data_IF_871413108933
#
_entry.id   IF_871413108933
#
_cell.length_a   1.000
_cell.length_b   1.000
_cell.length_c   1.000
_cell.angle_alpha   90.00
_cell.angle_beta   90.00
_cell.angle_gamma   90.00
#
_symmetry.space_group_name_H-M   'P 1'
#
loop_
_entity.id
_entity.type
_entity.pdbx_description
1 polymer ?
#
# COMPACT_ATOMS: atom_id res chain seq x y z
N UNK A 1 18.87 49.80 14.01
CA UNK A 1 19.16 48.64 12.90
C UNK A 1 19.20 47.32 13.27
N UNK A 2 18.68 46.38 13.39
CA UNK A 2 18.34 45.18 13.61
C UNK A 2 19.39 44.43 12.94
N UNK A 3 20.25 43.39 13.87
CA UNK A 3 20.89 42.34 13.88
C UNK A 3 20.14 41.12 14.05
N UNK A 4 19.30 40.85 12.47
CA UNK A 4 18.82 39.75 12.28
C UNK A 4 19.49 39.08 11.40
N UNK A 5 19.36 37.85 11.16
CA UNK A 5 20.27 36.68 10.22
C UNK A 5 21.63 36.79 9.89
N UNK A 6 21.83 35.70 11.42
CA UNK A 6 23.12 34.23 11.01
C UNK A 6 22.63 33.12 11.83
N UNK A 7 21.70 32.48 10.83
CA UNK A 7 21.06 31.44 11.16
C UNK A 7 21.79 30.30 10.95
N UNK A 8 22.40 29.48 10.91
CA UNK A 8 23.50 28.51 10.66
C UNK A 8 22.53 27.61 9.68
N UNK A 9 23.00 27.28 8.45
CA UNK A 9 21.61 26.37 7.67
C UNK A 9 21.36 24.92 8.46
N UNK A 10 20.26 24.62 8.45
CA UNK A 10 19.94 23.17 9.19
C UNK A 10 20.61 22.49 8.60
N UNK A 11 21.55 21.67 9.33
CA UNK A 11 21.38 20.18 9.41
C UNK A 11 20.30 19.35 8.28
N UNK A 12 20.93 18.92 7.56
CA UNK A 12 19.62 18.25 6.60
C UNK A 12 19.01 16.88 7.44
N UNK A 13 19.79 16.45 8.91
CA UNK A 13 19.11 15.74 9.25
C UNK A 13 17.70 15.36 10.11
N UNK A 14 16.82 16.18 10.04
CA UNK A 14 15.66 16.75 11.37
C UNK A 14 14.48 16.72 10.74
N UNK A 15 14.59 15.72 9.62
CA UNK A 15 12.92 15.02 9.09
C UNK A 15 12.24 13.96 9.90
N UNK A 16 12.02 13.96 11.33
CA UNK A 16 11.46 13.04 11.83
C UNK A 16 10.12 12.48 11.59
N UNK A 17 10.14 11.12 10.66
CA UNK A 17 8.66 10.74 10.35
C UNK A 17 8.38 9.93 11.57
N UNK A 18 7.19 10.27 11.83
CA UNK A 18 6.73 9.49 13.66
C UNK A 18 5.32 9.05 13.11
N UNK A 19 5.15 7.36 13.18
CA UNK A 19 4.33 6.83 12.13
C UNK A 19 3.24 6.30 13.51
N UNK A 20 1.74 7.33 13.65
CA UNK A 20 1.06 6.82 14.92
C UNK A 20 -0.41 6.62 14.39
N UNK A 21 -0.24 4.87 14.35
CA UNK A 21 -1.32 4.29 13.64
C UNK A 21 -2.29 3.44 14.68
N UNK A 22 -2.76 4.21 15.17
CA UNK A 22 -3.98 3.28 15.91
C UNK A 22 -4.77 2.18 15.33
N UNK A 23 -4.86 2.48 14.42
CA UNK A 23 -6.19 1.24 13.23
C UNK A 23 -4.77 0.11 13.92
N UNK A 24 -3.69 -0.56 13.68
CA UNK A 24 -3.13 -1.42 13.25
C UNK A 24 -2.53 -1.72 14.81
N UNK A 25 -2.51 -0.84 15.58
CA UNK A 25 -1.66 -0.94 17.15
C UNK A 25 -2.76 -1.04 17.97
N UNK A 26 -4.19 -1.01 18.16
CA UNK A 26 -5.05 -0.87 18.51
C UNK A 26 -6.21 -2.05 18.41
N UNK A 27 -6.10 -3.64 19.17
CA UNK A 27 -7.06 -4.55 18.52
C UNK A 27 -8.21 -4.10 18.79
N UNK A 28 -8.98 -3.53 19.50
CA UNK A 28 -9.95 -2.84 19.89
C UNK A 28 -10.48 -2.39 18.73
N UNK A 29 -9.68 -1.60 18.06
CA UNK A 29 -10.30 -0.42 16.70
C UNK A 29 -10.38 -1.94 15.59
N UNK A 30 -9.27 -2.78 15.30
CA UNK A 30 -9.92 -3.77 14.63
C UNK A 30 -10.99 -4.85 14.68
N UNK A 31 -10.82 -4.95 15.95
CA UNK A 31 -12.38 -5.95 16.47
C UNK A 31 -13.82 -4.63 15.82
N UNK A 32 -13.96 -3.83 16.50
CA UNK A 32 -15.10 -2.71 15.85
C UNK A 32 -15.23 -2.67 14.61
N UNK A 33 -13.94 -2.44 13.61
CA UNK A 33 -14.25 -2.47 12.19
C UNK A 33 -14.22 -3.62 11.49
N UNK A 34 -14.20 -4.81 11.95
CA UNK A 34 -14.42 -6.57 11.32
C UNK A 34 -15.91 -7.00 11.37
N UNK A 35 -16.17 -6.62 13.57
CA UNK A 35 -17.43 -7.24 13.51
C UNK A 35 -18.55 -7.15 12.80
N UNK A 36 -19.21 -5.73 12.18
CA UNK A 36 -19.90 -5.55 11.56
C UNK A 36 -20.45 -6.59 10.26
N UNK A 37 -19.04 -7.22 9.66
CA UNK A 37 -19.45 -8.00 8.64
C UNK A 37 -19.70 -9.42 8.85
N UNK A 38 -19.48 -10.26 10.21
CA UNK A 38 -19.93 -11.82 10.47
C UNK A 38 -20.98 -12.08 10.14
N UNK A 39 -22.04 -11.47 9.75
CA UNK A 39 -23.06 -12.20 9.27
C UNK A 39 -23.46 -11.45 7.73
N UNK A 40 -23.01 -10.56 6.85
CA UNK A 40 -22.82 -9.96 6.03
C UNK A 40 -22.20 -10.40 4.70
N UNK A 41 -21.25 -11.51 5.10
CA UNK A 41 -20.29 -12.29 4.03
C UNK A 41 -20.36 -13.70 4.18
N UNK A 42 -21.17 -14.42 3.13
CA UNK A 42 -20.77 -15.81 3.34
C UNK A 42 -19.41 -17.18 3.19
N UNK A 43 -19.79 -17.20 4.52
CA UNK A 43 -18.90 -18.10 5.01
C UNK A 43 -17.11 -16.86 5.44
N UNK A 44 -17.55 -16.11 5.94
CA UNK A 44 -16.58 -15.10 6.52
C UNK A 44 -15.84 -15.79 8.23
N UNK A 45 -14.88 -15.69 8.38
CA UNK A 45 -14.42 -16.24 9.43
C UNK A 45 -15.10 -15.09 10.37
N UNK A 46 -14.83 -15.57 11.63
CA UNK A 46 -15.70 -14.69 12.92
C UNK A 46 -14.24 -13.58 12.98
N UNK A 47 -14.82 -11.92 13.55
CA UNK A 47 -13.66 -11.36 13.04
C UNK A 47 -12.20 -11.13 13.83
N UNK A 48 -12.26 -12.19 15.57
CA UNK A 48 -11.07 -12.62 15.93
C UNK A 48 -10.48 -13.46 15.27
N UNK A 49 -11.10 -14.16 14.39
CA UNK A 49 -9.92 -15.16 13.64
C UNK A 49 -9.33 -14.76 12.23
N UNK A 50 -10.02 -13.54 11.78
CA UNK A 50 -9.43 -12.27 11.32
C UNK A 50 -8.29 -11.64 11.51
N UNK A 51 -9.10 -11.47 12.71
CA UNK A 51 -7.62 -10.51 13.75
C UNK A 51 -6.46 -11.14 13.74
N UNK A 52 -6.66 -12.59 14.15
CA UNK A 52 -5.20 -13.08 14.15
C UNK A 52 -4.85 -13.29 13.25
N UNK A 53 -5.58 -13.84 12.12
CA UNK A 53 -4.56 -13.43 10.47
C UNK A 53 -4.21 -12.41 10.41
N UNK A 54 -4.45 -11.60 10.24
CA UNK A 54 -3.68 -9.91 9.92
C UNK A 54 -2.36 -9.59 10.96
N UNK A 55 -2.68 -9.81 12.46
CA UNK A 55 -1.64 -9.27 13.42
C UNK A 55 -0.65 -10.32 13.76
N UNK A 56 -1.15 -11.44 13.31
CA UNK A 56 0.05 -12.51 12.65
C UNK A 56 1.07 -12.14 11.32
N UNK A 57 0.52 -11.74 10.35
CA UNK A 57 1.21 -11.10 9.35
C UNK A 57 1.55 -9.49 9.60
N UNK A 58 1.14 -9.22 10.73
CA UNK A 58 2.10 -7.70 10.98
C UNK A 58 3.30 -8.05 11.55
N UNK A 59 3.19 -9.01 12.52
CA UNK A 59 4.26 -9.64 13.62
C UNK A 59 5.38 -10.34 12.70
N UNK A 60 4.72 -10.97 11.64
CA UNK A 60 5.94 -11.40 10.32
C UNK A 60 6.40 -10.62 9.64
N UNK A 61 5.81 -9.32 9.22
CA UNK A 61 6.36 -8.08 8.26
C UNK A 61 7.38 -7.54 8.81
N UNK A 62 7.22 -7.15 10.29
CA UNK A 62 7.73 -6.35 11.52
C UNK A 62 9.21 -6.99 11.54
N UNK A 63 9.10 -8.68 12.07
CA UNK A 63 10.33 -9.07 12.19
C UNK A 63 11.23 -9.29 10.99
N UNK A 64 10.69 -9.70 9.93
CA UNK A 64 11.67 -9.69 8.13
C UNK A 64 11.98 -8.13 8.01
N UNK A 65 11.22 -6.97 8.56
CA UNK A 65 11.73 -5.73 8.28
C UNK A 65 12.90 -5.21 9.04
N UNK A 66 12.72 -5.66 10.88
CA UNK A 66 13.78 -5.44 11.91
C UNK A 66 14.70 -6.59 11.53
N UNK A 67 14.81 -7.52 11.03
CA UNK A 67 15.37 -8.15 9.95
C UNK A 67 16.87 -7.77 9.69
N UNK A 68 15.87 -6.99 8.43
CA UNK A 68 16.88 -6.18 7.58
C UNK A 68 17.31 -5.01 8.40
N UNK A 69 16.46 -4.18 8.82
CA UNK A 69 17.22 -2.82 9.75
C UNK A 69 17.34 -2.70 11.32
N UNK A 70 18.31 -3.80 11.54
CA UNK A 70 18.15 -3.51 12.75
C UNK A 70 18.64 -2.32 13.54
N UNK A 71 19.09 -1.35 13.11
CA UNK A 71 19.29 0.17 13.77
C UNK A 71 18.03 1.10 13.15
N UNK A 72 17.63 1.82 14.27
CA UNK A 72 16.77 2.67 13.65
C UNK A 72 16.76 3.92 12.43
N UNK A 73 18.12 4.06 12.71
CA UNK A 73 18.56 5.41 12.08
C UNK A 73 18.80 5.24 10.26
N UNK A 74 18.34 4.06 10.28
CA UNK A 74 18.74 3.39 8.72
C UNK A 74 17.36 3.61 7.99
N UNK A 75 16.32 3.49 9.13
CA UNK A 75 14.92 3.01 8.45
C UNK A 75 14.35 3.88 7.04
N UNK A 76 14.05 3.09 6.16
CA UNK A 76 13.32 4.16 5.33
C UNK A 76 11.57 4.97 5.70
N UNK A 77 11.99 6.01 5.79
CA UNK A 77 10.70 7.27 6.01
C UNK A 77 9.28 6.47 6.06
N UNK A 78 9.15 6.35 4.87
CA UNK A 78 7.90 5.80 3.82
C UNK A 78 7.44 4.38 3.82
N UNK A 79 8.38 4.00 2.66
CA UNK A 79 8.26 2.30 2.66
C UNK A 79 8.91 1.10 4.13
N UNK A 80 8.37 1.63 4.98
CA UNK A 80 8.48 0.84 6.41
C UNK A 80 7.60 -0.35 6.46
N UNK A 81 7.80 -1.05 7.88
CA UNK A 81 7.40 -2.11 8.31
C UNK A 81 5.55 -1.75 8.55
N UNK A 82 5.64 -0.50 9.46
CA UNK A 82 4.13 0.30 9.28
C UNK A 82 3.39 0.50 8.46
N UNK A 83 3.97 1.01 7.35
CA UNK A 83 3.63 0.95 5.99
C UNK A 83 2.84 -0.44 5.17
N UNK A 84 4.02 -1.16 5.03
CA UNK A 84 3.25 -2.43 4.83
C UNK A 84 2.36 -3.07 5.77
N UNK A 85 2.08 -3.43 6.99
CA UNK A 85 1.26 -3.18 7.91
C UNK A 85 -0.35 -2.75 7.48
N UNK A 86 -0.13 -1.31 7.58
CA UNK A 86 -1.14 -0.61 6.68
C UNK A 86 -1.74 -0.99 5.10
N UNK A 87 -1.05 -1.27 4.22
CA UNK A 87 -1.02 -1.76 3.35
C UNK A 87 -1.94 -2.88 3.24
N UNK A 88 -1.68 -4.21 4.10
CA UNK A 88 -2.41 -5.39 4.51
C UNK A 88 -3.47 -4.89 4.86
N UNK A 89 -3.74 -4.29 6.21
CA UNK A 89 -4.94 -3.52 6.54
C UNK A 89 -5.98 -2.96 5.63
N UNK A 90 -5.91 -2.57 4.85
CA UNK A 90 -6.51 -1.28 3.65
C UNK A 90 -6.88 -2.18 2.38
N UNK A 91 -5.62 -3.51 2.30
CA UNK A 91 -5.98 -4.45 0.95
C UNK A 91 -6.99 -5.71 1.46
N UNK A 92 -7.59 -5.83 3.03
CA UNK A 92 -8.35 -6.16 3.97
C UNK A 92 -9.66 -5.46 4.18
N UNK A 93 -9.70 -4.44 3.68
CA UNK A 93 -11.14 -3.46 4.11
C UNK A 93 -11.22 -3.79 2.14
N UNK A 94 -10.53 -3.09 1.19
CA UNK A 94 -11.29 -3.75 0.37
C UNK A 94 -11.66 -4.62 -0.39
N UNK A 95 -11.05 -5.60 0.15
CA UNK A 95 -11.55 -7.47 0.08
C UNK A 95 -12.83 -7.63 0.63
N UNK A 96 -12.73 -7.06 1.59
CA UNK A 96 -14.39 -7.13 2.37
C UNK A 96 -15.55 -6.28 1.97
N UNK A 97 -14.69 -5.25 1.17
CA UNK A 97 -15.75 -4.23 0.74
C UNK A 97 -15.96 -4.89 -0.95
N UNK A 98 -14.78 -5.50 -1.74
CA UNK A 98 -15.49 -6.03 -2.65
C UNK A 98 -16.66 -6.98 -2.18
N UNK A 99 -16.27 -7.77 -1.61
CA UNK A 99 -17.67 -9.36 -1.24
C UNK A 99 -18.45 -8.47 -1.29
N UNK A 100 -19.04 -7.37 -0.35
CA UNK A 100 -20.11 -6.94 0.11
C UNK A 100 -20.78 -6.49 -1.27
N UNK A 101 -19.66 -6.13 -2.01
CA UNK A 101 -20.45 -4.70 -3.67
C UNK A 101 -21.30 -6.03 -4.28
N UNK A 102 -20.42 -7.29 -4.40
CA UNK A 102 -20.28 -8.38 -5.13
C UNK A 102 -21.05 -9.42 -4.63
N UNK A 103 -21.78 -9.66 -3.49
CA UNK A 103 -22.46 -10.85 -3.07
C UNK A 103 -21.41 -11.76 -2.71
N UNK A 104 -20.29 -12.06 -2.55
CA UNK A 104 -19.22 -12.50 -2.67
C UNK A 104 -19.50 -13.55 -1.66
N UNK A 105 -18.63 -15.14 -1.72
CA UNK A 105 -17.91 -15.73 -0.73
C UNK A 105 -16.90 -15.10 -0.05
N UNK A 106 -16.54 -15.51 0.59
CA UNK A 106 -15.14 -15.49 1.64
C UNK A 106 -14.04 -16.31 0.83
N UNK A 107 -13.01 -16.77 0.14
CA UNK A 107 -12.12 -17.80 -0.24
C UNK A 107 -10.62 -17.65 0.76
N UNK A 108 -10.42 -18.28 1.52
CA UNK A 108 -9.55 -18.13 2.36
C UNK A 108 -8.01 -18.04 1.55
N UNK A 109 -8.05 -18.99 0.01
CA UNK A 109 -6.58 -19.14 -0.41
C UNK A 109 -6.85 -17.71 -0.77
N UNK A 110 -7.66 -16.98 -1.68
CA UNK A 110 -7.64 -15.97 -2.35
C UNK A 110 -7.34 -14.70 -1.29
N UNK A 111 -7.65 -14.95 0.27
CA UNK A 111 -7.21 -13.97 1.08
C UNK A 111 -5.68 -14.22 1.44
N UNK A 112 -5.19 -15.50 1.68
CA UNK A 112 -3.82 -15.65 2.41
C UNK A 112 -3.20 -14.95 1.56
N UNK A 113 -3.16 -14.76 -0.13
CA UNK A 113 -2.36 -14.38 -1.17
C UNK A 113 -2.53 -13.20 -1.00
N UNK A 114 -3.99 -11.94 -0.82
CA UNK A 114 -3.98 -11.27 -0.59
C UNK A 114 -2.93 -10.25 0.43
N UNK A 115 -2.82 -11.07 1.52
CA UNK A 115 -2.67 -10.84 2.88
C UNK A 115 -1.20 -10.63 2.85
N UNK A 116 -0.58 -12.35 2.49
CA UNK A 116 1.17 -12.15 2.02
C UNK A 116 1.38 -11.21 1.09
N UNK A 117 0.96 -10.82 -0.05
CA UNK A 117 1.24 -9.86 -1.18
C UNK A 117 1.40 -8.42 -0.42
N UNK A 118 0.26 -7.90 0.10
CA UNK A 118 0.19 -6.72 0.64
C UNK A 118 0.93 -6.86 2.06
N UNK A 119 1.31 -7.71 2.58
CA UNK A 119 2.57 -7.44 4.24
C UNK A 119 3.89 -7.68 3.71
N UNK A 120 4.27 -7.81 2.22
CA UNK A 120 5.28 -7.99 1.98
C UNK A 120 6.04 -7.60 0.42
N UNK A 121 4.99 -6.69 0.29
CA UNK A 121 5.03 -5.95 -1.11
C UNK A 121 6.47 -5.05 -1.14
N UNK A 122 6.93 -4.01 -0.17
CA UNK A 122 7.67 -3.54 0.21
C UNK A 122 9.42 -4.04 0.15
N UNK A 123 8.87 -5.83 0.43
CA UNK A 123 10.25 -6.02 0.25
C UNK A 123 11.20 -6.35 -0.91
N UNK A 124 10.83 -5.80 -1.86
CA UNK A 124 11.94 -5.14 -2.93
C UNK A 124 12.75 -4.26 -2.76
N UNK A 125 11.62 -3.05 -1.95
CA UNK A 125 12.53 -1.74 -2.15
C UNK A 125 13.26 -1.90 -0.49
N UNK A 126 12.47 -2.61 0.60
CA UNK A 126 13.60 -2.63 1.37
C UNK A 126 14.98 -2.71 1.54
N UNK A 127 15.64 -3.71 0.33
CA UNK A 127 16.70 -4.37 -0.13
C UNK A 127 17.21 -3.25 -0.70
N UNK A 128 16.59 -2.59 -1.72
CA UNK A 128 17.27 -1.20 -2.63
C UNK A 128 17.67 -0.46 -1.60
N UNK A 129 16.95 -0.23 -0.87
CA UNK A 129 17.24 0.90 0.36
C UNK A 129 18.43 0.74 1.53
N UNK A 130 18.62 -0.68 1.65
CA UNK A 130 19.59 -1.66 2.21
C UNK A 130 20.97 -1.45 1.67
N UNK A 131 21.71 -0.53 2.68
CA UNK A 131 23.58 -0.36 2.31
C UNK A 131 23.86 0.15 0.90
N UNK A 132 22.35 0.45 -0.11
CA UNK A 132 22.78 1.95 -1.51
C UNK A 132 22.74 0.30 -2.51
N UNK A 133 21.48 -0.36 -2.10
CA UNK A 133 21.44 -1.41 -3.15
C UNK A 133 22.21 -2.73 -2.85
N UNK A 134 23.17 -2.90 -2.00
CA UNK A 134 23.57 -4.32 -1.75
C UNK A 134 22.93 -5.05 -0.78
N UNK A 135 22.79 -6.33 -0.80
CA UNK A 135 22.16 -7.30 -0.04
C UNK A 135 23.10 -7.30 1.62
N UNK A 136 22.18 -7.01 2.72
CA UNK A 136 22.71 -7.03 3.89
C UNK A 136 23.24 -8.22 4.33
N UNK A 137 23.96 -8.52 5.20
CA UNK A 137 24.55 -9.53 5.49
C UNK A 137 23.72 -11.03 6.23
N UNK A 138 22.03 -9.69 6.92
CA UNK A 138 21.16 -10.89 7.54
C UNK A 138 20.15 -10.93 6.35
N UNK A 139 20.20 -11.31 4.76
CA UNK A 139 19.21 -11.17 3.72
C UNK A 139 18.54 -12.00 4.01
N UNK A 140 19.52 -13.21 3.68
CA UNK A 140 19.08 -14.60 4.00
C UNK A 140 18.27 -14.60 4.84
N UNK A 141 18.16 -14.51 6.26
CA UNK A 141 17.56 -14.58 7.51
C UNK A 141 16.20 -13.98 7.01
N UNK A 142 16.25 -12.74 6.72
CA UNK A 142 14.71 -12.42 6.22
C UNK A 142 13.89 -13.02 5.31
N UNK A 143 14.55 -13.81 4.18
CA UNK A 143 14.01 -14.52 3.47
C UNK A 143 13.62 -15.96 3.90
N UNK A 144 14.05 -15.93 5.27
CA UNK A 144 13.53 -17.74 5.56
C UNK A 144 12.41 -17.28 6.29
N UNK A 145 12.87 -16.14 6.97
CA UNK A 145 11.31 -15.53 8.02
C UNK A 145 10.22 -15.60 6.98
N UNK A 146 10.53 -15.15 5.69
CA UNK A 146 9.24 -14.87 4.64
C UNK A 146 8.97 -16.36 4.30
N UNK A 147 9.93 -17.18 3.62
CA UNK A 147 9.37 -18.74 3.56
C UNK A 147 8.53 -19.47 5.03
N UNK A 148 8.79 -19.00 5.98
CA UNK A 148 8.42 -19.50 7.35
C UNK A 148 6.98 -19.21 7.71
N UNK A 149 6.54 -17.98 7.12
CA UNK A 149 5.50 -17.28 6.83
C UNK A 149 3.99 -17.62 6.00
N UNK A 150 5.11 -18.01 4.83
CA UNK A 150 4.68 -18.44 4.07
C UNK A 150 4.00 -19.79 4.03
N UNK A 151 4.88 -20.75 4.29
CA UNK A 151 4.52 -22.64 4.58
C UNK A 151 3.84 -22.53 6.11
N UNK A 152 3.66 -21.08 6.90
CA UNK A 152 2.03 -21.36 8.33
C UNK A 152 0.99 -21.57 7.31
N UNK A 153 1.44 -20.46 6.20
CA UNK A 153 -0.15 -19.95 5.72
C UNK A 153 -0.63 -20.98 4.64
N UNK A 154 0.27 -21.82 4.14
CA UNK A 154 0.41 -22.86 2.93
C UNK A 154 0.29 -22.17 1.63
N UNK A 155 1.38 -21.04 1.36
CA UNK A 155 1.50 -20.25 0.25
C UNK A 155 2.57 -20.85 -0.16
N UNK A 156 2.60 -20.76 -1.80
CA UNK A 156 4.09 -21.31 -2.14
C UNK A 156 4.89 -20.48 -2.56
N UNK A 157 6.28 -20.59 -2.21
CA UNK A 157 6.96 -19.99 -3.04
C UNK A 157 7.17 -19.20 -4.17
N UNK A 158 6.28 -20.01 -5.22
CA UNK A 158 6.10 -19.88 -7.13
C UNK A 158 5.04 -18.41 -6.73
N UNK A 159 4.08 -18.84 -5.98
CA UNK A 159 2.91 -18.05 -5.74
C UNK A 159 2.97 -16.53 -5.68
N UNK A 160 3.78 -16.67 -4.18
CA UNK A 160 4.31 -15.64 -3.75
C UNK A 160 4.94 -14.61 -4.43
N UNK A 161 6.03 -15.25 -5.05
CA UNK A 161 6.61 -14.28 -6.28
C UNK A 161 5.80 -13.72 -7.32
N UNK A 162 5.21 -14.73 -7.22
CA UNK A 162 3.91 -13.76 -8.61
C UNK A 162 3.15 -13.28 -8.14
N UNK A 163 2.57 -12.82 -6.85
CA UNK A 163 1.73 -11.65 -6.21
C UNK A 163 2.58 -10.79 -5.75
N UNK A 164 3.85 -10.51 -5.21
CA UNK A 164 4.92 -9.82 -5.09
C UNK A 164 4.91 -8.93 -6.64
N UNK A 165 5.15 -9.44 -7.82
CA UNK A 165 5.61 -8.92 -8.55
C UNK A 165 4.83 -8.04 -9.50
N UNK A 166 3.19 -8.13 -8.79
CA UNK A 166 2.28 -7.33 -9.10
C UNK A 166 2.26 -5.68 -8.84
N UNK A 167 3.37 -5.80 -7.69
CA UNK A 167 3.34 -4.53 -7.30
C UNK A 167 4.36 -3.96 -8.11
N UNK A 168 4.41 -3.54 -9.32
CA UNK A 168 5.61 -2.17 -9.85
C UNK A 168 5.26 -1.19 -10.12
N UNK A 169 5.64 -0.02 -9.76
CA UNK A 169 5.33 1.31 -9.80
C UNK A 169 5.43 1.69 -10.72
N UNK A 170 6.89 0.78 -11.47
CA UNK A 170 7.05 1.95 -13.16
C UNK A 170 5.93 1.06 -14.31
N UNK A 171 5.10 -0.06 -13.68
CA UNK A 171 4.44 -0.50 -15.01
C UNK A 171 2.95 -0.26 -14.76
N UNK A 172 2.28 -0.92 -15.94
CA UNK A 172 1.04 -1.14 -15.81
C UNK A 172 0.16 -1.99 -15.36
N UNK A 173 -0.48 -2.82 -14.38
CA UNK A 173 -1.02 -3.79 -14.32
C UNK A 173 -1.01 -5.12 -14.97
N UNK A 174 -1.20 -4.97 -16.09
CA UNK A 174 -1.82 -5.05 -17.14
C UNK A 174 -0.25 -6.19 -17.44
N UNK A 175 0.59 -5.44 -17.50
CA UNK A 175 1.67 -5.40 -17.90
C UNK A 175 2.67 -6.47 -16.44
N UNK A 176 2.53 -6.08 -15.52
CA UNK A 176 2.72 -6.65 -14.33
C UNK A 176 2.32 -8.08 -14.04
N UNK A 177 1.04 -8.02 -14.63
CA UNK A 177 0.01 -9.52 -14.35
C UNK A 177 1.10 -10.68 -15.33
N UNK A 178 1.70 -9.93 -16.80
CA UNK A 178 1.79 -10.67 -17.46
C UNK A 178 3.47 -11.11 -17.40
N UNK A 179 4.11 -10.28 -16.61
CA UNK A 179 5.54 -10.30 -16.06
C UNK A 179 5.64 -11.82 -14.64
N UNK A 180 4.25 -11.77 -13.87
CA UNK A 180 4.40 -12.35 -12.93
C UNK A 180 3.94 -13.91 -13.43
N UNK A 181 2.71 -13.99 -14.70
CA UNK A 181 2.41 -14.95 -15.30
C UNK A 181 4.29 -16.14 -15.87
N UNK A 182 4.90 -14.76 -16.58
CA UNK A 182 6.14 -15.29 -17.09
C UNK A 182 7.05 -15.78 -16.19
N UNK A 183 6.96 -15.31 -14.64
CA UNK A 183 7.82 -15.29 -13.78
C UNK A 183 8.04 -17.06 -13.38
N UNK A 184 9.47 -17.14 -13.88
CA UNK A 184 10.10 -18.59 -13.40
C UNK A 184 10.46 -18.82 -12.25
N UNK A 185 10.61 -19.87 -11.36
CA UNK A 185 11.27 -19.95 -9.76
C UNK A 185 12.80 -19.41 -9.94
N UNK A 186 13.54 -19.59 -10.61
CA UNK A 186 15.51 -18.91 -10.55
C UNK A 186 15.02 -17.34 -10.21
N UNK A 187 14.33 -17.18 -11.17
CA UNK A 187 14.23 -15.63 -10.97
C UNK A 187 13.62 -14.38 -10.49
N UNK A 188 12.51 -15.59 -9.43
CA UNK A 188 11.95 -15.16 -8.45
C UNK A 188 12.46 -14.41 -7.61
N UNK A 189 11.97 -13.71 -6.16
CA UNK A 189 12.84 -13.13 -4.68
C UNK A 189 12.94 -14.37 -4.31
N UNK A 190 12.21 -15.39 -3.69
CA UNK A 190 12.11 -16.86 -3.39
C UNK A 190 12.33 -17.86 -4.59
N UNK A 191 13.39 -18.40 -4.61
CA UNK A 191 14.02 -19.54 -5.69
C UNK A 191 13.71 -20.63 -5.34
N UNK A 192 13.83 -20.97 -4.31
CA UNK A 192 13.78 -22.42 -3.16
C UNK A 192 11.96 -22.38 -3.10
N UNK A 193 11.75 -23.68 -3.45
CA UNK A 193 10.52 -24.37 -3.22
C UNK A 193 10.10 -24.74 -1.75
N UNK A 194 8.89 -24.28 -1.12
CA UNK A 194 8.88 -24.56 0.42
C UNK A 194 8.21 -26.14 0.58
N UNK A 195 7.53 -26.65 -0.76
CA UNK A 195 6.88 -27.52 -0.36
C UNK A 195 5.50 -28.03 -0.66
N UNK A 196 4.87 -26.05 -0.74
CA UNK A 196 3.43 -25.67 -0.82
C UNK A 196 3.09 -26.29 -1.95
N UNK A 197 1.73 -26.57 -2.37
CA UNK A 197 0.87 -26.43 -3.62
C UNK A 197 0.25 -25.08 -4.10
N UNK A 198 0.10 -25.09 -5.53
CA UNK A 198 -0.13 -23.64 -5.64
C UNK A 198 -1.40 -22.88 -5.64
N UNK A 199 -2.03 -22.39 -4.71
CA UNK A 199 -3.37 -21.63 -4.33
C UNK A 199 -3.53 -21.11 -5.41
N UNK A 200 -2.68 -19.96 -6.37
CA UNK A 200 -3.53 -19.41 -7.41
C UNK A 200 -4.08 -20.60 -8.25
N UNK A 201 -3.42 -21.50 -8.83
CA UNK A 201 -3.66 -22.86 -9.62
C UNK A 201 -4.90 -23.42 -9.13
N UNK A 202 -5.36 -23.79 -7.65
CA UNK A 202 -5.92 -23.98 -7.06
C UNK A 202 -7.48 -22.69 -6.98
N UNK A 203 -7.73 -22.08 -6.63
CA UNK A 203 -8.72 -21.34 -7.14
C UNK A 203 -9.10 -21.21 -8.77
N UNK A 204 -8.35 -20.82 -9.89
CA UNK A 204 -8.93 -20.95 -10.86
C UNK A 204 -9.04 -22.18 -11.68
N UNK A 205 -8.92 -22.81 -11.23
CA UNK A 205 -9.22 -24.86 -11.27
C UNK A 205 -11.24 -24.68 -10.87
N UNK A 206 -11.32 -23.83 -9.22
CA UNK A 206 -12.18 -23.50 -9.18
C UNK A 206 -13.65 -22.67 -9.44
N UNK A 207 -13.08 -21.72 -10.42
CA UNK A 207 -14.07 -20.61 -10.65
C UNK A 207 -13.99 -21.09 -12.69
N UNK A 208 -13.06 -22.18 -12.86
CA UNK A 208 -13.15 -22.23 -14.28
C UNK A 208 -14.84 -23.31 -14.44
N UNK A 209 -15.27 -22.80 -15.35
CA UNK A 209 -17.15 -22.89 -15.35
C UNK A 209 -16.35 -22.98 -17.19
N UNK A 210 -17.35 -24.20 -18.05
CA UNK A 210 -17.16 -24.12 -19.04
C UNK A 210 -15.95 -24.98 -19.96
N UNK A 211 -15.41 -24.59 -20.89
CA UNK A 211 -14.26 -24.65 -21.98
C UNK A 211 -13.35 -23.92 -21.51
N UNK A 212 -13.20 -22.51 -20.95
CA UNK A 212 -12.80 -21.62 -20.44
C UNK A 212 -11.19 -21.72 -20.16
N UNK A 213 -9.98 -21.87 -20.82
CA UNK A 213 -8.76 -21.85 -20.32
C UNK A 213 -8.33 -21.55 -18.72
N UNK A 214 -7.94 -22.66 -18.01
CA UNK A 214 -7.50 -22.14 -16.18
C UNK A 214 -6.35 -21.11 -16.48
N UNK A 215 -5.88 -20.33 -17.41
CA UNK A 215 -5.21 -19.54 -17.57
C UNK A 215 -5.66 -18.44 -17.56
N UNK A 216 -6.82 -18.12 -18.21
CA UNK A 216 -8.04 -16.49 -17.98
C UNK A 216 -8.50 -16.10 -16.81
N UNK A 217 -8.81 -17.44 -16.04
CA UNK A 217 -9.05 -17.41 -14.79
C UNK A 217 -7.81 -16.72 -13.83
N UNK A 218 -6.50 -17.07 -14.17
CA UNK A 218 -5.57 -16.94 -13.64
C UNK A 218 -5.27 -15.35 -13.67
N UNK A 219 -5.01 -14.62 -14.72
CA UNK A 219 -5.27 -13.59 -14.71
C UNK A 219 -6.24 -12.65 -14.43
N UNK A 220 -7.27 -13.44 -14.13
CA UNK A 220 -8.32 -12.17 -13.33
C UNK A 220 -7.79 -12.41 -12.06
N UNK A 221 -7.62 -13.20 -11.22
CA UNK A 221 -7.30 -13.58 -9.91
C UNK A 221 -6.18 -12.42 -9.70
N UNK A 222 -4.97 -12.61 -10.58
CA UNK A 222 -4.01 -11.80 -10.51
C UNK A 222 -4.08 -10.01 -10.53
N UNK A 223 -5.02 -9.70 -11.85
CA UNK A 223 -5.70 -8.75 -11.64
C UNK A 223 -6.10 -8.30 -10.58
N UNK A 224 -7.29 -8.75 -9.80
CA UNK A 224 -7.74 -8.47 -8.55
C UNK A 224 -7.32 -8.42 -7.41
N UNK A 225 -5.45 -8.91 -7.33
CA UNK A 225 -4.67 -8.97 -6.47
C UNK A 225 -3.90 -7.74 -6.43
N UNK A 226 -3.75 -7.43 -7.63
CA UNK A 226 -2.85 -6.55 -8.06
C UNK A 226 -3.55 -5.07 -8.03
N UNK A 227 -4.48 -4.94 -8.32
CA UNK A 227 -5.57 -3.71 -7.70
C UNK A 227 -5.83 -3.81 -6.39
N UNK A 228 -6.33 -4.62 -5.59
CA UNK A 228 -6.79 -4.45 -4.32
C UNK A 228 -4.83 -4.41 -3.54
N UNK A 229 -3.97 -4.83 -3.56
CA UNK A 229 -2.54 -4.46 -3.14
C UNK A 229 -2.39 -2.59 -3.84
N UNK A 230 -2.10 -2.54 -4.86
CA UNK A 230 -1.57 -1.31 -5.38
C UNK A 230 -2.67 -0.47 -4.57
N UNK A 231 -4.40 -0.64 -4.75
CA UNK A 231 -5.14 0.46 -3.86
C UNK A 231 -5.02 0.63 -2.68
N UNK A 232 -4.69 -0.31 -2.15
CA UNK A 232 -4.36 -0.12 -0.60
C UNK A 232 -2.97 0.79 0.17
N UNK A 233 -1.79 0.19 -1.15
CA UNK A 233 -0.84 0.79 -0.86
C UNK A 233 -1.01 2.69 -0.90
N UNK A 234 -1.96 2.86 -2.31
CA UNK A 234 -2.33 4.29 -2.67
C UNK A 234 -3.19 5.11 -1.68
N UNK A 235 -4.48 3.73 -0.95
CA UNK A 235 -5.11 4.90 -0.32
C UNK A 235 -4.40 4.93 0.88
N UNK A 236 -3.28 5.18 1.15
CA UNK A 236 -2.67 5.63 2.59
C UNK A 236 -2.17 6.84 2.04
N UNK A 237 -1.55 7.14 1.04
CA UNK A 237 -1.22 8.55 0.25
C UNK A 237 -2.12 9.87 1.00
N UNK A 238 -3.28 9.26 0.58
CA UNK A 238 -4.33 10.26 1.10
C UNK A 238 -5.20 9.87 2.39
N UNK A 239 -4.84 9.10 3.26
CA UNK A 239 -5.47 8.71 4.49
C UNK A 239 -4.46 9.76 5.53
N UNK A 240 -5.86 10.53 5.84
CA UNK A 240 -5.68 11.84 7.07
C UNK A 240 -5.06 11.36 8.67
N UNK A 241 -5.14 10.41 8.82
CA UNK A 241 -4.53 9.78 9.67
C UNK A 241 -2.92 9.67 9.74
N UNK A 242 -2.40 9.41 8.62
CA UNK A 242 -0.70 9.99 8.61
C UNK A 242 -0.34 10.97 9.59
N UNK A 243 0.87 10.91 10.09
CA UNK A 243 1.55 12.22 10.86
C UNK A 243 2.58 11.82 10.32
N UNK A 244 3.32 13.12 10.29
CA UNK A 244 5.01 13.55 9.92
C UNK A 244 5.36 14.39 10.72
N UNK A 245 6.10 14.82 10.98
CA UNK A 245 6.85 16.15 11.71
C UNK A 245 7.73 16.71 11.00
N UNK A 246 7.52 17.32 9.65
CA UNK A 246 8.63 18.43 9.00
C UNK A 246 8.77 19.39 9.70
N UNK A 247 9.93 19.66 9.71
CA UNK A 247 10.83 20.51 10.17
C UNK A 247 9.71 22.02 9.24
N UNK A 248 9.40 23.03 10.00
CA UNK A 248 9.11 23.77 9.02
C UNK A 248 10.36 25.32 9.18
N UNK A 249 10.89 25.47 7.74
CA UNK A 249 11.37 26.02 7.40
C UNK A 249 10.58 27.56 6.88
N UNK A 250 11.00 28.96 7.41
CA UNK A 250 10.08 29.91 7.72
C UNK A 250 10.20 30.55 5.85
N UNK A 251 8.73 29.88 5.47
CA UNK A 251 8.22 30.59 4.33
C UNK A 251 6.52 29.94 4.66
N UNK A 252 5.80 30.63 5.07
CA UNK A 252 4.39 29.80 4.61
C UNK A 252 4.08 29.73 3.64
N UNK A 253 3.65 28.74 3.22
CA UNK A 253 3.01 27.95 2.38
C UNK A 253 2.88 26.75 2.18
N UNK A 254 3.51 25.73 2.40
CA UNK A 254 3.10 24.24 2.12
C UNK A 254 1.67 23.92 2.44
N UNK A 255 0.88 24.24 1.55
CA UNK A 255 -0.76 23.50 1.10
C UNK A 255 -0.75 21.98 2.26
N UNK A 256 -1.64 22.11 3.51
CA UNK A 256 -1.95 21.26 4.34
C UNK A 256 -2.13 20.12 2.78
N UNK A 257 -2.01 19.93 1.73
CA UNK A 257 -1.98 18.62 1.17
C UNK A 257 -0.95 17.01 1.61
N UNK A 258 -2.01 16.11 2.08
CA UNK A 258 -1.85 14.76 2.51
C UNK A 258 -0.20 14.28 2.62
N UNK A 259 0.27 14.02 3.63
CA UNK A 259 1.71 13.70 4.58
C UNK A 259 2.43 12.30 3.69
N UNK A 260 1.43 11.40 3.39
CA UNK A 260 1.07 10.17 2.23
C UNK A 260 2.30 10.49 1.31
N UNK A 261 2.15 11.95 0.63
CA UNK A 261 2.58 12.95 -0.51
C UNK A 261 3.53 13.14 -0.37
N UNK A 262 4.32 13.76 0.53
CA UNK A 262 5.63 13.99 1.18
C UNK A 262 6.28 12.81 1.12
N UNK A 263 5.81 12.13 2.10
CA UNK A 263 7.02 10.72 2.43
C UNK A 263 7.51 10.37 1.22
N UNK A 264 6.10 9.94 -0.18
CA UNK A 264 6.58 9.46 -1.30
C UNK A 264 7.47 10.32 -2.39
N UNK A 265 7.15 11.74 -1.80
CA UNK A 265 8.37 12.75 -2.54
C UNK A 265 9.35 12.84 -2.37
N UNK A 266 9.59 12.50 -0.50
CA UNK A 266 11.14 12.13 0.18
C UNK A 266 11.67 10.93 -0.73
N UNK A 267 11.06 10.12 -0.60
CA UNK A 267 11.60 8.61 -0.97
C UNK A 267 11.91 8.35 -2.55
N UNK A 268 11.42 9.30 -3.06
CA UNK A 268 11.49 9.16 -5.04
C UNK A 268 12.58 10.03 -4.83
N UNK A 269 12.93 11.71 -4.44
CA UNK A 269 13.86 12.25 -4.10
C UNK A 269 15.31 11.36 -3.71
N UNK A 270 15.39 10.68 -2.61
CA UNK A 270 17.07 9.96 -2.53
C UNK A 270 17.02 8.93 -2.74
N UNK A 271 15.63 7.81 -3.05
CA UNK A 271 15.83 6.39 -3.70
C UNK A 271 15.78 5.99 -4.70
N UNK A 272 14.75 6.98 -5.38
CA UNK A 272 14.79 6.42 -6.58
C UNK A 272 15.66 6.87 -7.91
N UNK A 273 15.11 6.60 -8.93
CA UNK A 273 16.14 6.85 -10.36
C UNK A 273 15.71 8.42 -10.49
N UNK A 274 16.15 9.43 -11.01
CA UNK A 274 16.06 10.53 -11.47
C UNK A 274 14.50 11.07 -12.18
N UNK A 275 14.36 9.75 -12.99
CA UNK A 275 13.22 9.76 -14.22
C UNK A 275 12.06 9.12 -13.39
N UNK A 276 11.99 8.48 -12.37
CA UNK A 276 10.99 7.58 -11.11
C UNK A 276 10.21 9.19 -10.43
N UNK A 277 10.69 10.46 -10.80
CA UNK A 277 10.10 11.83 -9.92
C UNK A 277 9.01 11.59 -11.41
N UNK A 278 7.83 12.20 -10.90
CA UNK A 278 7.41 12.88 -12.17
C UNK A 278 7.56 14.05 -12.05
N UNK A 279 7.91 14.69 -13.48
CA UNK A 279 8.11 15.63 -14.30
C UNK A 279 7.54 17.11 -13.89
N UNK A 280 6.03 16.93 -13.55
CA UNK A 280 5.27 18.05 -13.12
C UNK A 280 6.27 18.29 -11.55
N UNK A 281 6.67 17.50 -10.90
CA UNK A 281 7.25 17.71 -9.48
C UNK A 281 8.72 18.81 -9.93
N UNK A 282 9.28 18.79 -10.71
CA UNK A 282 10.38 19.01 -11.38
C UNK A 282 10.48 20.46 -11.32
N UNK A 283 11.72 20.80 -11.20
CA UNK A 283 12.34 22.31 -11.26
C UNK A 283 13.60 22.31 -11.91
N UNK A 284 14.08 22.31 -13.01
CA UNK A 284 15.89 22.35 -13.51
C UNK A 284 16.28 20.84 -13.18
N UNK A 285 15.38 20.15 -13.05
CA UNK A 285 15.65 18.45 -13.45
C UNK A 285 15.57 17.82 -11.61
N UNK A 286 15.37 18.62 -10.73
CA UNK A 286 15.56 18.91 -9.53
C UNK A 286 14.31 18.61 -8.89
N UNK A 287 13.71 17.83 -7.76
CA UNK A 287 12.43 17.89 -6.88
C UNK A 287 11.71 19.36 -6.29
N UNK A 288 11.17 19.84 -7.01
CA UNK A 288 10.49 21.20 -6.47
C UNK A 288 9.37 21.14 -5.49
N UNK A 289 9.73 21.16 -3.92
CA UNK A 289 8.89 20.97 -3.10
C UNK A 289 7.73 21.80 -3.01
N UNK A 290 7.59 22.48 -3.63
CA UNK A 290 6.05 23.46 -3.99
C UNK A 290 5.39 22.80 -5.24
N UNK A 291 5.79 21.82 -5.33
CA UNK A 291 5.24 21.53 -6.80
C UNK A 291 4.40 20.06 -6.41
N UNK A 292 5.25 19.28 -5.15
CA UNK A 292 5.17 18.04 -4.89
C UNK A 292 3.50 17.94 -4.37
N UNK A 293 2.65 16.99 -4.86
CA UNK A 293 1.12 16.69 -4.79
C UNK A 293 0.47 17.81 -5.61
N UNK A 294 0.80 18.39 -6.48
CA UNK A 294 0.20 19.78 -7.20
C UNK A 294 0.23 19.73 -8.61
N UNK A 295 0.78 18.65 -8.87
CA UNK A 295 0.94 17.88 -10.51
C UNK A 295 0.09 17.05 -11.09
N UNK A 296 -0.68 17.69 -12.33
CA UNK A 296 -1.57 16.77 -13.13
C UNK A 296 -0.83 14.91 -13.40
N UNK A 297 -0.33 14.97 -13.26
CA UNK A 297 1.02 13.48 -13.13
C UNK A 297 0.57 12.48 -12.19
N UNK A 298 1.06 13.28 -11.18
CA UNK A 298 0.79 12.61 -9.53
C UNK A 298 -0.93 11.99 -9.59
N UNK A 299 -1.80 13.38 -9.79
CA UNK A 299 -3.54 12.39 -9.88
C UNK A 299 -3.89 12.07 -10.88
N UNK A 300 -2.65 11.69 -12.04
CA UNK A 300 -3.57 10.59 -13.12
C UNK A 300 -2.45 9.33 -12.43
N UNK A 301 -1.78 8.87 -11.72
CA UNK A 301 -0.87 7.98 -10.76
C UNK A 301 -1.83 7.20 -10.24
N UNK A 302 -2.07 8.49 -9.30
CA UNK A 302 -3.45 8.30 -7.93
C UNK A 302 -4.92 7.93 -8.26
N UNK A 303 -5.33 8.24 -9.67
CA UNK A 303 -6.54 7.75 -10.29
C UNK A 303 -6.21 6.80 -10.82
N UNK A 304 -4.97 5.92 -11.58
CA UNK A 304 -4.91 4.78 -12.41
C UNK A 304 -4.65 3.32 -10.97
N UNK A 305 -4.16 3.65 -10.06
CA UNK A 305 -3.92 2.82 -9.19
C UNK A 305 -4.93 2.44 -8.09
N UNK A 306 -5.81 3.90 -7.41
CA UNK A 306 -6.47 4.16 -6.45
C UNK A 306 -7.97 3.57 -6.87
N UNK A 307 -8.40 4.32 -8.31
CA UNK A 307 -9.85 4.41 -8.40
C UNK A 307 -10.23 3.15 -8.78
N UNK A 308 -9.66 2.14 -8.98
CA UNK A 308 -10.60 1.02 -9.23
C UNK A 308 -10.78 0.48 -7.44
N UNK A 309 -10.16 0.74 -6.54
CA UNK A 309 -10.55 0.59 -5.25
C UNK A 309 -11.55 0.79 -4.27
N UNK A 310 -11.69 2.45 -5.25
CA UNK A 310 -12.52 3.29 -4.38
C UNK A 310 -13.70 2.97 -3.84
N UNK A 311 -14.31 2.22 -5.07
CA UNK A 311 -16.05 1.85 -4.63
C UNK A 311 -16.23 0.34 -3.55
N UNK A 312 -15.01 0.01 -3.19
CA UNK A 312 -14.88 -1.01 -2.55
C UNK A 312 -14.49 -0.75 -1.09
N UNK A 313 -13.47 0.38 -1.07
CA UNK A 313 -13.56 1.16 0.43
C UNK A 313 -14.61 1.53 0.79
N UNK A 314 -15.34 2.39 -0.14
CA UNK A 314 -16.86 2.97 0.17
C UNK A 314 -17.58 1.98 0.99
N UNK A 315 -18.02 0.94 0.28
CA UNK A 315 -18.80 -0.52 0.59
C UNK A 315 -18.46 -0.78 2.40
N UNK A 316 -16.97 -0.80 2.27
CA UNK A 316 -16.74 -1.37 3.45
C UNK A 316 -17.05 -0.21 4.55
N UNK A 317 -16.90 1.05 4.26
CA UNK A 317 -17.05 2.62 5.27
C UNK A 317 -18.90 2.15 6.10
N UNK A 318 -19.74 1.79 4.24
CA UNK A 318 -21.09 1.84 4.89
C UNK A 318 -21.62 1.11 5.91
N UNK A 319 -20.77 -0.06 5.92
CA UNK A 319 -21.15 -1.60 6.48
C UNK A 319 -20.63 -1.33 8.11
N UNK A 320 -19.38 -0.15 8.23
CA UNK A 320 -18.86 0.18 9.34
C UNK A 320 -19.29 1.65 10.23
N UNK A 321 -20.16 2.00 9.01
CA UNK A 321 -21.00 3.74 9.65
C UNK A 321 -21.67 2.94 10.66
N UNK A 322 -21.53 4.07 11.86
CA UNK A 322 -22.53 3.27 13.29
C UNK A 322 -24.17 3.95 12.96
N UNK A 323 -24.93 2.91 12.79
CA UNK A 323 -26.30 3.28 12.47
C UNK A 323 -27.20 3.98 13.62
N UNK A 324 -27.60 4.97 13.61
CA UNK A 324 -28.02 6.83 13.66
C UNK A 324 -26.37 7.84 14.38
N UNK A 325 -26.92 8.64 14.11
CA UNK A 325 -26.92 10.35 14.59
C UNK A 325 -25.10 10.62 14.42
N UNK A 326 -25.14 10.62 13.15
CA UNK A 326 -24.21 11.86 13.41
C UNK A 326 -24.57 12.92 12.17
N UNK A 327 -24.72 13.93 12.09
CA UNK A 327 -25.38 14.92 11.15
C UNK A 327 -23.84 15.77 10.78
N UNK A 328 -23.05 14.64 10.74
CA UNK A 328 -21.43 15.35 9.98
C UNK A 328 -21.45 13.95 8.98
N UNK A 329 -21.20 14.45 7.84
CA UNK A 329 -21.47 13.68 6.40
C UNK A 329 -20.27 12.65 7.06
N UNK A 330 -20.36 11.09 6.94
CA UNK A 330 -19.25 10.61 6.96
C UNK A 330 -18.50 11.05 5.27
N UNK A 331 -17.76 11.76 5.43
CA UNK A 331 -16.54 11.59 4.42
C UNK A 331 -16.59 10.83 3.48
N UNK A 332 -17.21 10.73 2.34
CA UNK A 332 -17.11 9.41 1.42
C UNK A 332 -15.67 9.21 1.10
N UNK A 333 -14.59 8.45 1.13
CA UNK A 333 -13.39 8.05 0.76
C UNK A 333 -13.48 9.23 -0.92
N UNK A 334 -14.52 8.65 -1.27
CA UNK A 334 -14.99 9.23 -3.00
C UNK A 334 -15.16 10.57 -2.61
N UNK A 335 -15.70 11.13 -1.54
CA UNK A 335 -15.65 12.76 -1.44
C UNK A 335 -14.51 13.28 -0.82
N UNK A 336 -13.44 12.48 -0.44
CA UNK A 336 -12.06 13.03 -0.50
C UNK A 336 -11.08 13.07 -1.08
N UNK A 337 -11.43 11.60 -2.24
CA UNK A 337 -11.13 11.60 -3.20
C UNK A 337 -11.61 13.02 -4.30
N UNK A 338 -12.57 13.33 -4.62
CA UNK A 338 -13.45 14.47 -5.18
C UNK A 338 -13.10 15.67 -4.50
N UNK A 339 -12.81 15.77 -3.44
CA UNK A 339 -12.92 17.29 -2.50
C UNK A 339 -11.18 17.63 -3.41
N UNK A 340 -10.20 16.53 -3.27
CA UNK A 340 -9.02 17.01 -3.02
C UNK A 340 -9.51 17.29 -4.75
N UNK A 341 -10.08 16.11 -5.76
CA UNK A 341 -9.78 16.53 -7.30
C UNK A 341 -10.83 17.86 -7.36
N UNK A 342 -11.90 18.70 -6.54
CA UNK A 342 -12.45 19.42 -6.96
C UNK A 342 -11.80 21.20 -6.42
N UNK A 343 -11.14 20.73 -5.41
CA UNK A 343 -10.38 22.04 -5.32
C UNK A 343 -8.81 22.12 -6.58
N UNK A 344 -8.93 21.37 -7.26
CA UNK A 344 -8.35 21.32 -8.12
C UNK A 344 -8.70 21.94 -9.63
N UNK A 345 -10.15 21.49 -9.74
CA UNK A 345 -10.82 22.26 -10.72
C UNK A 345 -11.04 23.82 -10.41
N UNK A 346 -11.43 24.48 -9.35
CA UNK A 346 -11.27 25.27 -8.38
C UNK A 346 -9.89 26.57 -9.10
N UNK A 347 -9.33 26.15 -9.18
CA UNK A 347 -7.59 26.55 -9.58
C UNK A 347 -7.24 27.00 -10.94
N UNK A 348 -7.80 26.14 -11.91
CA UNK A 348 -7.52 25.70 -13.54
C UNK A 348 -9.01 26.68 -13.96
N UNK A 349 -10.45 26.69 -13.52
CA UNK A 349 -11.40 27.80 -13.73
C UNK A 349 -11.23 29.06 -13.09
N UNK A 350 -10.29 29.94 -12.94
CA UNK A 350 -9.92 31.27 -12.50
C UNK A 350 -9.13 31.67 -13.72
N UNK A 351 -10.38 31.92 -15.06
CA UNK A 351 -9.99 32.74 -16.32
C UNK A 351 -9.47 33.90 -15.65
N UNK A 352 -8.15 34.31 -16.41
CA UNK A 352 -7.50 35.56 -16.83
C UNK A 352 -8.57 36.33 -16.93
N UNK A 353 -8.32 37.48 -15.58
CA UNK A 353 -9.07 39.06 -15.65
C UNK A 353 -8.26 39.07 -17.31
N UNK A 354 -9.33 40.08 -17.89
CA UNK A 354 -9.49 40.53 -19.17
C UNK A 354 -7.99 41.85 -19.07
#
# INVERSE_FOLDING_TARGET
MSDELSKPPLDQDQVTFVWDTLEITNPGVLASSLSPFENKIAHLPAAKELIAQLTGSFAATRQVFETIYPSTEARPAYHNDTHACLTAWNATKIYLGYLRANHGRFDQDFFDLLLAGASFHEIDDWWAHAAGGQKPANYQQALDLVRDHLTKKGISTDDFNRVIKLDDFNKTLDQSVQDALELSPENGLLKESNGQRSKLAALAQREQQDEEPADEKRVAILKTLGQFISGADFAQVLDHNYQVKIPQNQNNNIYLFHQGVASLANEMEHFRPDDAIPDGWKTEGKLDWQKVGTSNDFLDILRNKLEPALPYLDRFYDVTKPNELSSAPATDSYQMFTASARLYQGHNSKKKPA
#
